data_IF_186611871312
#
_entry.id   IF_186611871312
#
_cell.length_a   1.000
_cell.length_b   1.000
_cell.length_c   1.000
_cell.angle_alpha   90.00
_cell.angle_beta   90.00
_cell.angle_gamma   90.00
#
_symmetry.space_group_name_H-M   'P 1'
#
loop_
_entity.id
_entity.type
_entity.pdbx_description
1 polymer ?
#
# COMPACT_ATOMS: atom_id res chain seq x y z
N UNK A 1 -3.10 -16.24 -5.08
CA UNK A 1 -3.41 -15.41 -4.75
C UNK A 1 -2.10 -13.81 -4.63
N UNK A 2 -1.41 -14.57 -4.93
CA UNK A 2 -0.71 -13.06 -5.84
C UNK A 2 -0.88 -11.85 -6.53
N UNK A 3 -2.33 -12.06 -7.08
CA UNK A 3 -2.61 -10.85 -7.83
C UNK A 3 -3.53 -9.99 -7.23
N UNK A 4 -3.97 -10.40 -5.83
CA UNK A 4 -4.96 -9.28 -5.16
C UNK A 4 -3.54 -8.70 -4.50
N UNK A 5 -2.80 -9.22 -3.67
CA UNK A 5 -1.72 -8.42 -2.80
C UNK A 5 -1.02 -7.70 -4.07
N UNK A 6 -0.91 -7.87 -4.91
CA UNK A 6 -0.12 -7.24 -6.53
C UNK A 6 -1.16 -5.59 -6.78
N UNK A 7 -2.31 -6.12 -6.64
CA UNK A 7 -3.24 -5.08 -7.01
C UNK A 7 -3.44 -4.31 -5.77
N UNK A 8 -3.62 -4.30 -4.07
CA UNK A 8 -3.59 -3.78 -3.72
C UNK A 8 -2.05 -2.89 -3.34
N UNK A 9 -1.03 -3.34 -3.68
CA UNK A 9 0.46 -2.56 -3.77
C UNK A 9 0.30 -1.97 -4.74
N UNK A 10 0.05 -1.83 -5.92
CA UNK A 10 -0.07 -1.09 -7.11
C UNK A 10 -0.74 -0.17 -6.70
N UNK A 11 -1.74 0.13 -6.04
CA UNK A 11 -2.87 1.28 -5.95
C UNK A 11 -2.35 2.02 -4.46
N UNK A 12 -1.40 1.16 -3.88
CA UNK A 12 -1.12 1.70 -2.60
C UNK A 12 0.38 2.71 -2.69
N UNK A 13 1.23 2.42 -3.57
CA UNK A 13 2.18 3.08 -4.82
C UNK A 13 1.64 4.06 -5.38
N UNK A 14 0.28 4.24 -5.82
CA UNK A 14 -0.14 5.17 -6.52
C UNK A 14 -0.99 6.33 -6.00
N UNK A 15 -1.30 6.56 -4.38
CA UNK A 15 -2.01 7.07 -3.53
C UNK A 15 -0.64 7.79 -2.63
N UNK A 16 0.29 6.79 -2.45
CA UNK A 16 1.24 7.65 -1.82
C UNK A 16 2.79 7.87 -2.33
N UNK A 17 2.49 7.48 -3.53
CA UNK A 17 3.93 8.04 -4.76
C UNK A 17 4.84 7.49 -4.38
N UNK A 18 5.79 7.87 -5.28
CA UNK A 18 7.57 6.96 -5.33
C UNK A 18 8.10 6.84 -3.76
N UNK A 19 8.81 5.54 -3.17
CA UNK A 19 9.89 5.74 -2.31
C UNK A 19 11.10 5.89 -2.85
N UNK A 20 11.04 6.25 -4.26
CA UNK A 20 12.83 6.46 -4.84
C UNK A 20 13.27 8.00 -4.64
N UNK A 21 14.00 8.32 -3.65
CA UNK A 21 14.44 9.72 -3.72
C UNK A 21 14.81 10.22 -4.73
N UNK A 22 15.44 9.76 -5.88
CA UNK A 22 15.49 9.90 -7.25
C UNK A 22 14.09 10.33 -8.04
N UNK A 23 13.15 10.08 -7.55
CA UNK A 23 12.01 10.49 -8.12
C UNK A 23 11.30 11.86 -7.84
N UNK A 24 11.64 11.17 -6.17
CA UNK A 24 11.20 12.77 -5.51
C UNK A 24 11.70 14.03 -4.95
N UNK A 25 12.95 13.60 -5.58
CA UNK A 25 13.99 15.06 -5.26
C UNK A 25 14.17 14.96 -3.41
N UNK A 26 13.91 14.29 -2.71
CA UNK A 26 13.93 14.07 -1.50
C UNK A 26 14.08 12.74 -0.13
N UNK A 27 14.78 12.89 -0.08
CA UNK A 27 15.07 11.87 0.84
C UNK A 27 14.12 11.65 1.62
N UNK A 28 13.74 12.64 2.32
CA UNK A 28 12.74 12.71 3.53
C UNK A 28 11.29 12.35 2.93
N UNK A 29 11.39 12.89 1.84
CA UNK A 29 9.89 12.99 1.09
C UNK A 29 9.27 11.22 0.75
N UNK A 30 11.25 10.66 -0.15
CA UNK A 30 10.63 9.18 -0.02
C UNK A 30 10.63 8.65 0.83
N UNK A 31 10.99 8.78 2.29
CA UNK A 31 10.75 8.36 3.58
C UNK A 31 9.17 8.17 3.70
N UNK A 32 8.62 9.25 3.90
CA UNK A 32 6.82 9.56 3.78
C UNK A 32 6.58 8.76 3.08
N UNK A 33 6.33 8.69 2.01
CA UNK A 33 6.04 7.89 1.01
C UNK A 33 6.17 6.34 1.34
N UNK A 34 7.15 5.93 1.74
CA UNK A 34 7.67 4.60 2.20
C UNK A 34 6.54 4.52 3.19
N UNK A 35 6.62 5.20 4.47
CA UNK A 35 5.98 4.42 5.93
C UNK A 35 4.45 4.84 5.20
N UNK A 36 3.65 5.86 4.70
CA UNK A 36 2.28 5.73 3.88
C UNK A 36 2.26 4.52 3.24
N UNK A 37 2.94 4.14 2.07
CA UNK A 37 2.46 2.36 0.95
C UNK A 37 2.69 1.51 2.39
N UNK A 38 3.70 1.58 3.41
CA UNK A 38 3.32 0.37 4.01
C UNK A 38 2.16 0.59 5.25
N UNK A 39 1.29 1.57 5.65
CA UNK A 39 0.32 1.47 6.41
C UNK A 39 -1.12 1.28 5.23
N UNK A 40 -0.61 1.92 4.29
CA UNK A 40 -2.14 1.69 3.57
C UNK A 40 -2.15 0.18 2.94
N UNK A 41 -0.73 -0.32 2.74
CA UNK A 41 -1.32 -1.72 2.55
C UNK A 41 -1.48 -2.30 3.35
N UNK A 42 -0.54 -2.35 4.89
CA UNK A 42 -1.42 -3.12 5.88
C UNK A 42 -2.68 -3.08 6.16
N UNK A 43 -3.33 -1.76 6.31
CA UNK A 43 -4.89 -1.49 6.36
C UNK A 43 -5.47 -2.10 5.32
N UNK A 44 -5.38 -1.94 4.19
CA UNK A 44 -6.16 -2.76 2.98
C UNK A 44 -5.83 -4.17 2.95
N UNK A 45 -4.66 -4.86 3.09
CA UNK A 45 -5.05 -5.89 3.77
C UNK A 45 -5.36 -6.74 4.36
N UNK A 46 -5.46 -5.59 6.12
CA UNK A 46 -6.29 -6.38 7.12
C UNK A 46 -7.59 -6.04 6.82
N UNK A 47 -8.92 -4.96 5.79
CA UNK A 47 -9.74 -5.03 5.61
C UNK A 47 -10.29 -5.63 4.68
N UNK A 48 -9.58 -6.48 3.43
CA UNK A 48 -9.09 -7.23 2.50
C UNK A 48 -9.63 -8.87 3.31
N UNK A 49 -9.22 -8.83 4.31
CA UNK A 49 -9.02 -10.33 4.79
C UNK A 49 -10.62 -10.17 5.72
N UNK A 50 -10.88 -8.96 6.58
CA UNK A 50 -11.98 -9.18 7.39
C UNK A 50 -13.23 -9.06 6.21
N UNK A 51 -13.19 -8.57 4.88
CA UNK A 51 -14.49 -8.41 3.98
C UNK A 51 -14.62 -10.19 3.53
N UNK A 52 -13.69 -10.55 3.27
CA UNK A 52 -13.55 -11.97 3.22
C UNK A 52 -14.18 -12.61 4.09
N UNK A 53 -13.83 -12.54 5.34
CA UNK A 53 -14.22 -13.20 6.59
C UNK A 53 -16.06 -13.12 6.32
N UNK A 54 -16.32 -11.68 6.71
CA UNK A 54 -17.95 -11.18 6.91
C UNK A 54 -18.86 -11.60 5.82
N UNK A 55 -18.26 -11.72 4.83
CA UNK A 55 -18.86 -12.09 3.33
C UNK A 55 -19.04 -13.75 3.49
N UNK A 56 -18.78 -14.59 4.40
CA UNK A 56 -19.15 -16.20 4.42
C UNK A 56 -19.49 -16.29 5.46
N UNK A 57 -20.49 -15.70 6.40
CA UNK A 57 -21.77 -15.53 7.55
C UNK A 57 -22.83 -15.23 6.98
#
# INVERSE_FOLDING_TARGET
QETLYYRISSAARKVCGSSDFRRTGSVKQAAENKSCYESTLSQALSQTTASQVASTN
#
